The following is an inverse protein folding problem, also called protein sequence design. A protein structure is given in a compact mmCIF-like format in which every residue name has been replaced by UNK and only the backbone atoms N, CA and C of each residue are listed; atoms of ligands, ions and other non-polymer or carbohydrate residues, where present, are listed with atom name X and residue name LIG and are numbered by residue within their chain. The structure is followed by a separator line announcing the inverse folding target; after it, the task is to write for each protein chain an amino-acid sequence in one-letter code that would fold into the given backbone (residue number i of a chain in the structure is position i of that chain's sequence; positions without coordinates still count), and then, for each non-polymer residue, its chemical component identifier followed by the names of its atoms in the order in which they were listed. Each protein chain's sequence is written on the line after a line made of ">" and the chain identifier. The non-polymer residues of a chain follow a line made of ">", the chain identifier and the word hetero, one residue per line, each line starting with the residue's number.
data_IF_474600835982
#
_entry.id   IF_474600835982
#
_cell.length_a   1.000
_cell.length_b   1.000
_cell.length_c   1.000
_cell.angle_alpha   90.00
_cell.angle_beta   90.00
_cell.angle_gamma   90.00
#
_symmetry.space_group_name_H-M   'P 1'
#
loop_
_entity.id
_entity.type
_entity.pdbx_description
1 polymer ?
#
# COMPACT_ATOMS: atom_id res chain seq x y z
N UNK A 1 25.01 -14.94 18.24
CA UNK A 1 24.92 -15.30 16.85
C UNK A 1 26.58 -15.18 16.44
N UNK A 2 27.14 -16.25 15.74
CA UNK A 2 28.61 -16.21 15.40
C UNK A 2 28.13 -15.12 13.66
N UNK A 3 28.85 -14.53 13.30
CA UNK A 3 29.45 -13.90 12.16
C UNK A 3 29.90 -14.59 11.39
N UNK A 4 30.21 -15.11 9.89
CA UNK A 4 31.03 -16.06 9.35
C UNK A 4 30.25 -16.32 7.85
N UNK A 5 28.84 -15.80 7.37
CA UNK A 5 28.21 -16.85 6.37
C UNK A 5 27.51 -15.58 5.26
N UNK A 6 27.96 -14.82 5.00
CA UNK A 6 27.35 -13.40 4.47
C UNK A 6 28.63 -13.19 2.94
N UNK A 7 27.92 -13.71 2.16
CA UNK A 7 28.90 -13.44 1.03
C UNK A 7 28.81 -11.78 -0.07
N UNK A 8 27.78 -11.58 0.91
CA UNK A 8 27.22 -10.04 0.74
C UNK A 8 26.27 -9.87 1.52
N UNK A 9 26.48 -8.56 2.17
CA UNK A 9 25.67 -7.81 3.53
C UNK A 9 24.23 -7.46 2.92
N UNK A 10 23.85 -7.63 1.22
CA UNK A 10 22.71 -7.48 0.89
C UNK A 10 22.24 -9.02 1.26
N UNK A 11 22.95 -9.85 1.81
CA UNK A 11 21.95 -11.03 1.72
C UNK A 11 21.04 -11.10 2.76
N UNK A 12 22.07 -10.30 4.12
CA UNK A 12 21.30 -10.33 5.59
C UNK A 12 20.79 -8.82 5.88
N UNK A 13 20.90 -7.97 4.68
CA UNK A 13 19.67 -6.47 4.67
C UNK A 13 19.91 -6.40 3.76
N UNK A 14 18.74 -5.55 2.74
CA UNK A 14 18.98 -5.07 1.59
C UNK A 14 17.11 -4.36 1.28
N UNK A 15 17.47 -4.27 -0.25
CA UNK A 15 16.17 -3.70 -0.70
C UNK A 15 16.02 -4.30 -2.11
N UNK A 16 15.10 -4.80 -3.06
CA UNK A 16 14.97 -4.94 -3.86
C UNK A 16 13.58 -4.36 -4.74
N UNK A 17 13.75 -3.52 -5.82
CA UNK A 17 12.66 -3.66 -6.31
C UNK A 17 11.84 -4.48 -7.85
N UNK A 18 10.53 -4.93 -8.16
CA UNK A 18 10.07 -5.63 -8.42
C UNK A 18 8.70 -4.99 -8.96
N UNK A 19 8.01 -5.85 -10.13
CA UNK A 19 7.11 -5.52 -10.57
C UNK A 19 6.49 -6.49 -10.65
N UNK A 20 4.94 -5.86 -9.95
CA UNK A 20 3.98 -7.12 -10.17
C UNK A 20 3.53 -7.97 -11.74
N UNK A 21 3.77 -9.14 -12.31
CA UNK A 21 3.53 -9.05 -13.63
C UNK A 21 1.90 -9.60 -14.16
N UNK A 22 1.19 -9.61 -12.53
CA UNK A 22 0.12 -10.47 -13.29
C UNK A 22 -1.30 -9.74 -12.42
N UNK A 23 -2.55 -10.61 -12.67
CA UNK A 23 -3.20 -10.03 -11.66
C UNK A 23 -3.48 -8.54 -10.94
N UNK A 24 -4.67 -8.41 -10.24
CA UNK A 24 -5.13 -7.24 -10.23
C UNK A 24 -3.89 -6.24 -9.97
N UNK A 25 -2.83 -6.32 -9.68
CA UNK A 25 -1.44 -5.91 -9.25
C UNK A 25 -0.69 -5.24 -10.48
N UNK A 26 -1.22 -6.14 -11.71
CA UNK A 26 -0.31 -5.83 -13.09
C UNK A 26 0.42 -4.34 -13.01
N UNK A 27 1.65 -4.45 -13.18
CA UNK A 27 2.67 -3.07 -13.42
C UNK A 27 2.65 -2.55 -12.44
N UNK A 28 2.10 -2.43 -11.25
CA UNK A 28 2.72 -2.02 -9.95
C UNK A 28 4.08 -2.67 -9.41
N UNK A 29 4.62 -1.76 -8.84
CA UNK A 29 5.67 -2.07 -8.16
C UNK A 29 5.95 -2.37 -7.09
N UNK A 30 6.67 -3.30 -6.27
CA UNK A 30 6.93 -3.45 -5.35
C UNK A 30 8.39 -3.56 -4.45
N UNK A 31 8.62 -2.80 -3.41
CA UNK A 31 9.92 -2.63 -2.82
C UNK A 31 10.06 -3.50 -1.69
N UNK A 32 11.11 -4.30 -1.89
CA UNK A 32 11.11 -5.65 -0.46
C UNK A 32 12.32 -5.17 -0.16
N UNK A 33 11.76 -4.35 1.63
CA UNK A 33 12.95 -4.36 1.82
C UNK A 33 12.91 -5.75 3.42
N UNK A 34 14.14 -6.05 3.54
CA UNK A 34 14.62 -7.31 4.74
C UNK A 34 16.06 -6.78 5.81
N UNK A 35 15.35 -7.37 6.65
CA UNK A 35 16.58 -7.54 7.55
C UNK A 35 16.40 -8.92 7.97
N UNK A 36 17.15 -9.41 9.10
CA UNK A 36 17.23 -10.88 9.56
C UNK A 36 15.76 -10.42 10.77
N UNK A 37 15.00 -9.70 10.91
CA UNK A 37 14.20 -9.51 12.05
C UNK A 37 12.72 -8.91 11.24
N UNK A 38 12.37 -8.57 10.03
CA UNK A 38 11.85 -7.73 9.81
C UNK A 38 11.59 -7.94 7.80
N UNK A 39 10.44 -8.11 7.34
CA UNK A 39 10.33 -8.30 5.88
C UNK A 39 9.36 -6.77 5.74
N UNK A 40 9.38 -5.92 5.11
CA UNK A 40 8.65 -4.92 4.30
C UNK A 40 8.41 -4.77 2.83
N UNK A 41 6.99 -4.91 2.55
CA UNK A 41 6.30 -4.47 1.69
C UNK A 41 6.12 -2.94 1.28
N UNK A 42 7.00 -2.39 0.63
CA UNK A 42 6.41 -1.10 0.29
C UNK A 42 6.20 -1.41 -0.65
N UNK A 43 5.12 -0.19 -1.19
CA UNK A 43 4.12 -0.23 -2.51
C UNK A 43 4.45 1.26 -3.41
N UNK A 44 5.63 1.65 -4.00
CA UNK A 44 5.77 2.96 -4.32
C UNK A 44 4.28 3.67 -5.06
N UNK A 45 3.75 2.97 -5.76
CA UNK A 45 2.50 3.62 -6.53
C UNK A 45 1.44 3.76 -5.83
N UNK A 46 1.25 3.78 -4.53
CA UNK A 46 0.46 3.70 -3.96
C UNK A 46 1.62 4.61 -2.16
N UNK A 47 1.85 5.71 -3.10
CA UNK A 47 2.37 6.53 -2.15
C UNK A 47 3.42 6.31 -0.84
N UNK A 48 4.09 4.98 -1.18
CA UNK A 48 5.10 4.30 -0.73
C UNK A 48 4.09 3.55 1.14
N UNK A 49 3.50 3.16 0.49
CA UNK A 49 2.31 2.43 1.79
C UNK A 49 3.08 1.12 2.15
N UNK A 50 3.28 0.67 3.54
CA UNK A 50 3.84 -0.42 3.98
C UNK A 50 2.65 -1.11 3.80
N UNK A 51 2.23 -2.30 2.39
CA UNK A 51 1.35 -3.77 2.36
C UNK A 51 2.05 -4.36 3.24
N UNK A 52 2.87 -5.00 3.26
CA UNK A 52 3.06 -6.35 4.54
C UNK A 52 4.33 -5.92 4.98
N UNK A 53 4.39 -6.35 6.71
CA UNK A 53 5.39 -6.01 7.71
C UNK A 53 5.26 -7.60 8.10
N UNK A 54 6.50 -7.97 7.83
CA UNK A 54 6.69 -9.80 8.55
C UNK A 54 7.73 -9.43 9.62
N UNK A 55 7.66 -9.85 10.97
CA UNK A 55 7.71 -9.60 11.77
C UNK A 55 8.33 -11.97 12.43
N UNK A 56 9.57 -11.70 12.11
CA UNK A 56 9.96 -13.14 12.80
C UNK A 56 9.25 -14.34 11.32
N UNK A 57 8.79 -13.56 10.42
CA UNK A 57 8.42 -14.57 9.24
C UNK A 57 6.61 -14.86 9.19
N UNK A 58 6.54 -13.79 10.31
CA UNK A 58 4.83 -13.28 10.77
C UNK A 58 4.18 -12.49 10.06
N UNK A 59 3.26 -12.62 8.89
CA UNK A 59 2.72 -11.15 8.67
C UNK A 59 1.81 -10.24 9.33
N UNK A 60 2.13 -9.06 10.57
CA UNK A 60 1.41 -8.34 11.04
C UNK A 60 0.86 -7.50 10.69
N UNK A 61 0.53 -7.31 9.50
CA UNK A 61 -0.11 -6.07 8.31
C UNK A 61 -1.71 -7.11 8.14
N UNK A 62 -2.71 -6.06 8.32
CA UNK A 62 -4.08 -6.43 7.73
C UNK A 62 -4.25 -6.21 6.81
N UNK A 63 -4.44 -7.32 5.73
CA UNK A 63 -4.51 -7.10 4.27
C UNK A 63 -5.96 -7.52 4.17
N UNK A 64 -6.88 -6.83 3.15
CA UNK A 64 -8.25 -6.95 2.65
C UNK A 64 -7.74 -8.10 1.80
N UNK A 65 -9.52 -8.45 1.71
CA UNK A 65 -10.26 -9.54 0.65
C UNK A 65 -9.21 -9.56 -1.01
N UNK A 66 -9.03 -7.49 -0.94
CA UNK A 66 -8.62 -7.77 -2.68
C UNK A 66 -7.57 -8.27 -2.98
N UNK A 67 -6.89 -8.46 -1.54
CA UNK A 67 -5.05 -8.20 -2.38
C UNK A 67 -4.41 -7.24 -3.22
N UNK A 68 -3.41 -7.39 -3.73
CA UNK A 68 -2.48 -6.43 -4.07
C UNK A 68 -3.27 -5.70 -4.96
N UNK A 69 -3.73 -4.81 -5.24
CA UNK A 69 -4.39 -4.08 -6.25
C UNK A 69 -3.51 -2.87 -6.70
N UNK A 70 -3.59 -2.77 -8.41
CA UNK A 70 -2.71 -1.75 -8.95
C UNK A 70 -3.98 -0.37 -8.75
N UNK A 71 -3.37 1.10 -8.63
CA UNK A 71 -4.25 1.69 -8.33
C UNK A 71 -4.67 2.81 -9.29
N UNK A 72 -4.51 2.10 -10.85
CA UNK A 72 -5.17 2.48 -11.90
C UNK A 72 -6.17 1.24 -12.75
N UNK A 73 -6.38 0.03 -11.43
CA UNK A 73 -7.48 -0.46 -11.96
C UNK A 73 -8.65 0.08 -11.85
N UNK A 74 -9.30 -0.07 -12.68
CA UNK A 74 -10.61 0.78 -12.55
C UNK A 74 -12.36 0.00 -12.24
N UNK A 75 -12.21 0.22 -10.87
CA UNK A 75 -13.43 -0.67 -10.89
C UNK A 75 -14.88 -0.05 -10.98
N UNK A 76 -15.80 -0.18 -10.16
CA UNK A 76 -16.78 0.45 -10.69
C UNK A 76 -17.23 2.06 -10.54
N UNK A 77 -18.07 3.11 -10.63
CA UNK A 77 -18.19 4.14 -10.62
C UNK A 77 -18.23 4.26 -8.67
N UNK A 78 -17.70 6.03 -8.54
CA UNK A 78 -17.80 6.03 -7.21
C UNK A 78 -17.15 5.84 -6.14
N UNK A 79 -17.69 5.45 -5.14
CA UNK A 79 -17.19 4.91 -3.40
C UNK A 79 -16.76 4.08 -3.56
N UNK A 80 -17.84 3.02 -4.65
CA UNK A 80 -17.45 1.59 -4.85
C UNK A 80 -15.80 1.09 -5.69
N UNK A 81 -15.99 2.13 -6.77
CA UNK A 81 -14.13 1.92 -7.03
C UNK A 81 -12.93 2.28 -6.03
N UNK A 82 -13.27 3.41 -4.75
CA UNK A 82 -12.27 2.90 -3.53
C UNK A 82 -12.48 1.60 -2.87
N UNK A 83 -13.15 1.29 -2.61
CA UNK A 83 -13.58 -0.58 -1.74
C UNK A 83 -12.85 -1.32 -2.40
N UNK A 84 -13.05 -1.25 -4.02
CA UNK A 84 -12.73 -2.53 -4.87
C UNK A 84 -11.12 -2.41 -4.85
N UNK A 85 -9.81 -1.36 -4.42
CA UNK A 85 -8.41 -1.03 -4.67
C UNK A 85 -8.46 -0.96 -3.49
N UNK A 86 -9.15 -1.11 -1.85
CA UNK A 86 -8.73 -0.58 -0.89
C UNK A 86 -7.95 -2.47 -0.32
N UNK A 87 -6.74 -2.03 -0.53
CA UNK A 87 -6.12 -3.10 0.13
C UNK A 87 -5.45 -3.20 1.57
N UNK A 88 -6.07 -2.64 2.65
CA UNK A 88 -5.29 -2.29 3.88
C UNK A 88 -3.97 -2.19 3.91
N UNK A 89 -3.24 -2.89 4.65
CA UNK A 89 -1.93 -2.66 4.93
C UNK A 89 -1.29 -2.53 6.39
N UNK A 90 -0.01 -2.85 6.58
CA UNK A 90 0.61 -2.06 8.01
C UNK A 90 0.35 -0.67 8.39
N UNK A 91 0.79 -0.10 7.26
CA UNK A 91 0.95 0.97 7.02
C UNK A 91 0.13 1.89 5.33
N UNK A 92 -0.95 2.85 5.53
CA UNK A 92 -1.51 3.12 4.56
C UNK A 92 -1.52 4.52 4.68
N UNK A 93 -1.55 5.20 3.43
CA UNK A 93 -1.85 6.68 3.07
C UNK A 93 -2.79 7.33 3.03
N UNK A 94 -3.81 8.53 4.09
CA UNK A 94 -5.00 8.64 3.86
C UNK A 94 -5.33 9.96 2.21
N UNK A 95 -3.59 10.02 2.41
CA UNK A 95 -3.75 11.26 1.81
C UNK A 95 -3.75 12.97 2.20
N UNK A 96 -3.23 13.78 1.37
CA UNK A 96 -2.89 15.26 2.32
C UNK A 96 -4.09 16.15 1.82
N UNK A 97 -4.85 15.88 0.81
CA UNK A 97 -5.79 17.34 0.99
C UNK A 97 -7.47 16.19 0.95
N UNK A 98 -7.39 14.96 0.71
CA UNK A 98 -8.86 14.24 0.34
C UNK A 98 -8.25 12.88 0.77
N UNK A 99 -9.54 12.80 1.67
CA UNK A 99 -9.44 11.20 2.47
C UNK A 99 -10.86 10.28 1.87
N UNK A 100 -10.68 9.14 2.06
CA UNK A 100 -11.42 8.06 1.26
C UNK A 100 -11.95 8.11 -0.26
N UNK A 101 -13.17 7.34 -0.58
CA UNK A 101 -13.95 7.16 -1.62
C UNK A 101 -14.18 9.18 -1.67
N UNK A 102 -15.05 9.28 -3.28
CA UNK A 102 -15.72 10.16 -3.49
C UNK A 102 -17.02 10.53 -3.16
N UNK A 103 -17.15 11.77 -2.55
CA UNK A 103 -18.84 11.42 -2.02
C UNK A 103 -19.76 11.99 -2.50
N UNK A 104 -21.29 12.07 -2.65
CA UNK A 104 -22.37 12.15 -3.34
C UNK A 104 -22.28 13.43 -3.54
N UNK A 105 -22.52 14.30 -3.94
CA UNK A 105 -23.23 16.27 -3.61
C UNK A 105 -24.25 16.45 -4.48
N UNK A 106 -24.41 16.14 -5.29
CA UNK A 106 -25.69 16.06 -6.21
C UNK A 106 -26.10 14.90 -6.50
N UNK A 107 -27.13 14.52 -7.66
CA UNK A 107 -27.58 13.50 -8.67
C UNK A 107 -26.61 14.00 -9.90
N UNK A 108 -25.86 12.41 -10.09
CA UNK A 108 -25.05 12.62 -10.99
C UNK A 108 -23.90 13.03 -10.44
N UNK A 109 -23.75 13.95 -9.23
CA UNK A 109 -22.18 14.60 -9.08
C UNK A 109 -21.64 14.02 -7.87
N UNK A 110 -20.38 13.98 -8.16
CA UNK A 110 -19.23 13.38 -7.31
C UNK A 110 -18.24 14.35 -7.54
N UNK A 111 -17.82 14.18 -5.72
CA UNK A 111 -16.84 15.23 -5.53
C UNK A 111 -15.83 14.49 -4.63
N UNK A 112 -14.25 14.29 -4.94
CA UNK A 112 -13.25 14.38 -3.59
C UNK A 112 -13.73 14.92 -2.15
N UNK A 113 -13.75 14.14 -1.33
CA UNK A 113 -13.96 14.68 -0.26
C UNK A 113 -12.47 15.10 0.77
N UNK A 114 -12.65 16.22 0.79
CA UNK A 114 -11.57 17.32 1.54
C UNK A 114 -11.64 17.09 2.64
N UNK A 115 -10.19 17.25 3.30
CA UNK A 115 -10.13 17.62 4.75
C UNK A 115 -10.55 18.68 4.76
N UNK A 116 -11.48 19.02 5.88
CA UNK A 116 -12.12 20.15 6.39
C UNK A 116 -11.46 20.36 7.59
N UNK A 117 -10.56 20.99 8.00
CA UNK A 117 -9.33 21.83 9.01
C UNK A 117 -9.99 23.19 9.48
N UNK A 118 -10.93 23.24 10.86
CA UNK A 118 -11.55 24.02 11.12
C UNK A 118 -9.85 25.23 11.20
N UNK A 119 -10.22 26.50 10.82
CA UNK A 119 -9.93 27.48 11.30
C UNK A 119 -9.25 28.04 12.30
N UNK A 120 -9.98 27.61 13.09
CA UNK A 120 -10.52 28.33 14.50
C UNK A 120 -9.37 28.17 15.46
N UNK A 121 -8.34 27.04 14.92
CA UNK A 121 -7.43 26.69 16.34
C UNK A 121 -6.28 27.58 15.94
#
# INVERSE_FOLDING_TARGET
>A
MNKDYFSNLRDALGATKLTFTEGKAKGMDVIIAHNNLFTMHILPDRGMDIYRLEYKGENIAYISPNGPVNPLHLGSMGVESYWSTFIGGFLLTCGLDNVMGPEKRKENHYSTRHIYIDPSY
#
